data_IF_125624530694
#
_entry.id   IF_125624530694
#
_cell.length_a   1.000
_cell.length_b   1.000
_cell.length_c   1.000
_cell.angle_alpha   90.00
_cell.angle_beta   90.00
_cell.angle_gamma   90.00
#
_symmetry.space_group_name_H-M   'P 1'
#
loop_
_entity.id
_entity.type
_entity.pdbx_description
1 polymer ?
#
# COMPACT_ATOMS: atom_id res chain seq x y z
N UNK A 1 -2.94 -5.09 20.55
CA UNK A 1 -3.08 -3.53 21.05
C UNK A 1 -2.42 -2.69 19.93
N UNK A 2 -2.80 -1.95 19.28
CA UNK A 2 -2.19 -0.74 18.20
C UNK A 2 -2.34 0.34 18.87
N UNK A 3 -1.25 0.76 19.58
CA UNK A 3 -0.69 2.23 19.82
C UNK A 3 -0.47 3.29 19.02
N UNK A 4 -1.05 4.48 19.32
CA UNK A 4 -1.14 5.33 18.70
C UNK A 4 0.19 6.66 18.45
N UNK A 5 0.72 5.46 17.83
CA UNK A 5 1.97 6.35 16.94
C UNK A 5 1.92 6.00 15.21
N UNK A 6 0.92 5.06 14.80
CA UNK A 6 0.88 4.81 13.15
C UNK A 6 0.46 5.88 12.25
N UNK A 7 -0.20 6.70 12.33
CA UNK A 7 -0.72 7.67 11.40
C UNK A 7 0.12 8.66 11.12
N UNK A 8 0.98 9.10 11.99
CA UNK A 8 1.85 10.29 11.82
C UNK A 8 3.37 9.52 10.85
N UNK A 9 3.14 8.65 10.87
CA UNK A 9 4.57 7.70 10.32
C UNK A 9 4.15 7.28 8.97
N UNK A 10 2.12 6.83 8.88
CA UNK A 10 2.64 6.58 7.28
C UNK A 10 1.98 8.14 6.90
N UNK A 11 1.42 8.67 7.50
CA UNK A 11 1.25 10.28 6.48
C UNK A 11 2.91 10.81 6.20
N UNK A 12 4.25 10.79 6.95
CA UNK A 12 5.67 10.75 6.28
C UNK A 12 6.06 10.02 5.35
N UNK A 13 5.57 8.49 5.46
CA UNK A 13 5.80 8.07 4.29
C UNK A 13 5.38 7.68 2.71
N UNK A 14 3.79 8.36 3.08
CA UNK A 14 3.40 8.58 1.71
C UNK A 14 3.81 10.32 1.65
N UNK A 15 3.86 10.74 1.77
CA UNK A 15 4.86 12.10 1.34
C UNK A 15 5.82 12.02 0.75
N UNK A 16 6.88 10.52 1.61
CA UNK A 16 8.46 10.59 0.97
C UNK A 16 7.93 9.30 -0.74
N UNK A 17 7.30 8.73 -0.39
CA UNK A 17 6.84 8.15 -1.42
C UNK A 17 6.18 8.95 -2.82
N UNK A 18 5.45 9.87 -2.61
CA UNK A 18 5.32 10.81 -3.63
C UNK A 18 6.54 11.57 -4.02
N UNK A 19 7.29 11.71 -2.92
CA UNK A 19 9.08 12.38 -3.83
C UNK A 19 10.08 11.19 -4.47
N UNK A 20 9.07 10.08 -4.57
CA UNK A 20 9.61 8.85 -5.00
C UNK A 20 10.45 7.86 -4.56
N UNK A 21 10.43 8.11 -3.23
CA UNK A 21 11.03 7.30 -2.26
C UNK A 21 10.80 5.68 -2.65
N UNK A 22 11.43 5.01 -2.94
CA UNK A 22 10.88 3.35 -3.28
C UNK A 22 11.36 2.61 -1.77
N UNK A 23 12.05 2.93 -0.75
CA UNK A 23 11.71 1.98 0.27
C UNK A 23 11.05 2.60 1.26
N UNK A 24 10.49 4.15 1.45
CA UNK A 24 8.98 4.15 1.99
C UNK A 24 7.81 3.34 1.24
N UNK A 25 7.81 3.06 -0.32
CA UNK A 25 6.94 2.50 -1.05
C UNK A 25 7.22 0.93 -0.48
N UNK A 26 8.10 -0.17 0.03
CA UNK A 26 8.63 -1.12 0.22
C UNK A 26 7.87 -1.62 1.66
N UNK A 27 7.80 -0.23 2.31
CA UNK A 27 7.55 -0.39 3.93
C UNK A 27 5.82 -0.56 3.43
N UNK A 28 5.29 0.22 2.54
CA UNK A 28 3.59 0.90 2.57
C UNK A 28 3.25 -0.77 2.22
N UNK A 29 3.86 -1.50 0.91
CA UNK A 29 3.99 -2.40 0.35
C UNK A 29 4.19 -3.83 0.94
N UNK A 30 4.87 -4.28 2.14
CA UNK A 30 4.78 -5.31 3.04
C UNK A 30 3.54 -5.07 3.90
N UNK A 31 3.43 -3.73 4.33
CA UNK A 31 2.32 -3.87 5.07
C UNK A 31 1.01 -4.11 4.41
N UNK A 32 0.66 -3.64 3.43
CA UNK A 32 -0.84 -3.80 3.25
C UNK A 32 -1.03 -4.94 2.03
N UNK A 33 0.34 -5.54 1.35
CA UNK A 33 0.32 -7.20 1.00
C UNK A 33 -0.58 -7.94 1.22
N UNK A 34 -0.17 -7.92 3.33
CA UNK A 34 -0.79 -8.78 3.92
C UNK A 34 -2.17 -8.72 4.39
N UNK A 35 -3.15 -7.79 3.26
CA UNK A 35 -4.38 -7.21 4.05
C UNK A 35 -5.03 -7.90 2.59
N UNK A 36 -4.74 -7.20 1.33
CA UNK A 36 -5.05 -7.29 0.06
C UNK A 36 -4.76 -8.66 -0.51
N UNK A 37 -3.93 -8.91 -0.29
CA UNK A 37 -3.42 -10.68 -0.67
C UNK A 37 -4.35 -11.45 -0.24
N UNK A 38 -4.86 -11.81 0.88
CA UNK A 38 -5.72 -12.49 0.96
C UNK A 38 -7.13 -12.46 0.94
N UNK A 39 -7.78 -11.05 0.47
CA UNK A 39 -9.01 -10.86 0.23
C UNK A 39 -8.87 -10.93 -1.65
N UNK A 40 -7.81 -10.84 -2.23
CA UNK A 40 -7.35 -11.00 -3.33
C UNK A 40 -7.34 -12.51 -3.48
N UNK A 41 -6.82 -13.03 -2.98
CA UNK A 41 -6.76 -14.66 -3.28
C UNK A 41 -8.66 -15.56 -3.06
N UNK A 42 -9.22 -14.87 -1.80
CA UNK A 42 -10.33 -15.15 -1.48
C UNK A 42 -11.61 -15.37 -2.72
N UNK A 43 -11.18 -13.95 -3.80
CA UNK A 43 -11.89 -13.73 -4.63
C UNK A 43 -11.56 -14.48 -5.66
N UNK A 44 -10.70 -14.58 -6.15
CA UNK A 44 -9.84 -15.09 -7.36
C UNK A 44 -10.22 -17.03 -7.51
N UNK A 45 -9.48 -17.43 -6.19
CA UNK A 45 -9.17 -18.86 -5.67
C UNK A 45 -7.80 -19.42 -6.40
N UNK A 46 -6.97 -18.55 -6.78
CA UNK A 46 -5.82 -18.58 -7.24
C UNK A 46 -4.87 -17.48 -6.95
N UNK A 47 -3.58 -18.06 -6.66
CA UNK A 47 -2.43 -17.64 -6.24
C UNK A 47 -1.54 -16.56 -7.33
N UNK A 48 -1.64 -16.87 -8.41
CA UNK A 48 -0.88 -16.54 -9.69
C UNK A 48 -2.00 -15.28 -9.70
N UNK A 49 -3.44 -15.38 -9.32
CA UNK A 49 -3.95 -14.13 -9.96
C UNK A 49 -4.09 -13.23 -9.24
N UNK A 50 -4.18 -13.47 -7.60
CA UNK A 50 -4.28 -13.04 -6.44
C UNK A 50 -3.30 -11.96 -6.69
N UNK A 51 -1.66 -12.44 -7.17
CA UNK A 51 -0.61 -11.75 -7.00
C UNK A 51 -0.46 -10.81 -8.20
N UNK A 52 -0.97 -10.80 -9.66
CA UNK A 52 -1.26 -9.92 -10.19
C UNK A 52 -1.90 -8.92 -9.77
N UNK A 53 -3.18 -9.37 -9.21
CA UNK A 53 -3.93 -8.11 -8.46
C UNK A 53 -2.81 -6.89 -7.70
N UNK A 54 -2.51 -8.19 -6.50
CA UNK A 54 -1.91 -7.07 -5.63
C UNK A 54 -0.68 -6.66 -6.66
N UNK A 55 0.00 -7.22 -7.02
CA UNK A 55 1.06 -6.29 -8.59
C UNK A 55 0.69 -5.19 -8.89
N UNK A 56 -0.82 -5.21 -9.62
CA UNK A 56 -1.49 -4.27 -10.63
C UNK A 56 -1.61 -3.18 -9.38
N UNK A 57 -2.44 -3.11 -8.40
CA UNK A 57 -2.47 -1.97 -7.37
C UNK A 57 -1.78 -1.58 -6.85
N UNK A 58 -0.60 -1.94 -6.64
CA UNK A 58 0.58 -1.22 -6.46
C UNK A 58 1.04 -0.80 -7.16
N UNK A 59 1.37 -1.30 -8.26
CA UNK A 59 1.93 -0.51 -9.43
C UNK A 59 1.20 1.01 -9.90
N UNK A 60 -0.24 0.59 -9.74
CA UNK A 60 -1.06 2.14 -9.89
C UNK A 60 -1.17 3.06 -8.65
N UNK A 61 -0.62 2.74 -7.52
CA UNK A 61 -0.39 3.76 -6.47
C UNK A 61 1.13 4.00 -6.60
N UNK A 62 1.94 3.51 -7.31
CA UNK A 62 3.73 4.10 -7.59
C UNK A 62 3.33 4.79 -8.89
N UNK A 63 2.74 4.39 -10.05
CA UNK A 63 2.76 5.78 -11.36
C UNK A 63 1.64 6.36 -10.87
N UNK A 64 0.59 6.70 -9.81
CA UNK A 64 0.21 8.22 -9.21
C UNK A 64 0.38 8.43 -7.96
N UNK A 65 1.87 7.84 -7.31
CA UNK A 65 1.82 8.30 -6.42
C UNK A 65 2.59 9.97 -5.78
N UNK A 66 2.32 10.80 -6.63
CA UNK A 66 2.10 11.99 -6.47
C UNK A 66 1.23 12.87 -6.22
N UNK A 67 -0.05 12.16 -5.99
CA UNK A 67 -0.99 12.23 -5.29
C UNK A 67 -1.42 11.88 -4.06
N UNK A 68 -0.67 11.18 -3.54
CA UNK A 68 -0.46 10.17 -1.77
C UNK A 68 -0.65 11.73 -0.84
N UNK A 69 0.16 12.43 -1.14
CA UNK A 69 0.22 14.21 -0.33
C UNK A 69 -0.96 14.44 0.54
N UNK A 70 -2.07 14.26 -0.31
CA UNK A 70 -3.65 14.58 0.00
C UNK A 70 -4.37 13.55 0.51
N UNK A 71 -3.79 12.11 0.41
CA UNK A 71 -4.55 11.19 1.42
C UNK A 71 -4.72 11.48 2.99
N UNK A 72 -5.82 11.47 3.50
CA UNK A 72 -5.75 11.41 4.85
C UNK A 72 -5.64 9.98 5.31
N UNK A 73 -6.73 8.81 4.89
CA UNK A 73 -6.57 7.68 4.92
C UNK A 73 -6.28 6.70 3.73
N UNK A 74 -5.32 5.82 4.03
CA UNK A 74 -4.80 5.31 3.14
C UNK A 74 -5.15 3.62 3.24
N UNK A 75 -5.60 3.30 4.51
CA UNK A 75 -5.34 1.63 4.29
C UNK A 75 -7.01 1.57 5.31
N UNK A 76 -7.20 2.63 5.61
CA UNK A 76 -8.90 2.24 6.56
C UNK A 76 -10.28 2.45 5.75
#
# INVERSE_FOLDING_TARGET
>A
MLQNGQTDNEKALLGQIAAGNQKSFAIIFAHYSKIIFPFALKLTRSNGLAEEILQEVFLKIWINRENLVSIENFGT
#
